data_IF_999116654336
#
_entry.id   IF_999116654336
#
_cell.length_a   1.000
_cell.length_b   1.000
_cell.length_c   1.000
_cell.angle_alpha   90.00
_cell.angle_beta   90.00
_cell.angle_gamma   90.00
#
_symmetry.space_group_name_H-M   'P 1'
#
loop_
_entity.id
_entity.type
_entity.pdbx_description
1 polymer ?
#
# COMPACT_ATOMS: atom_id res chain seq x y z
N UNK A 1 -40.22 -76.22 -60.79
CA UNK A 1 -40.93 -75.43 -61.68
C UNK A 1 -42.55 -75.30 -61.05
N UNK A 2 -42.78 -73.44 -61.01
CA UNK A 2 -44.22 -72.66 -60.51
C UNK A 2 -44.00 -73.15 -58.82
N UNK A 3 -43.81 -71.67 -58.27
CA UNK A 3 -44.76 -70.99 -57.87
C UNK A 3 -45.44 -70.94 -56.23
N UNK A 4 -45.02 -69.99 -55.51
CA UNK A 4 -45.87 -69.34 -54.64
C UNK A 4 -47.13 -69.42 -53.25
N UNK A 5 -46.24 -69.27 -52.22
CA UNK A 5 -47.54 -69.07 -51.55
C UNK A 5 -47.02 -68.57 -50.11
N UNK A 6 -47.02 -67.51 -49.92
CA UNK A 6 -47.60 -66.70 -48.47
C UNK A 6 -47.69 -67.25 -47.18
N UNK A 7 -47.05 -66.72 -45.92
CA UNK A 7 -47.62 -66.65 -44.73
C UNK A 7 -46.55 -65.67 -43.54
N UNK A 8 -47.02 -64.69 -43.26
CA UNK A 8 -47.53 -64.31 -42.14
C UNK A 8 -46.23 -63.97 -40.80
N UNK A 9 -45.96 -63.07 -39.96
CA UNK A 9 -47.12 -62.03 -39.48
C UNK A 9 -46.36 -60.83 -38.70
N UNK A 10 -46.62 -59.49 -39.12
CA UNK A 10 -47.11 -58.37 -37.89
C UNK A 10 -46.05 -58.34 -36.89
N UNK A 11 -45.40 -56.86 -37.03
CA UNK A 11 -44.62 -56.73 -35.97
C UNK A 11 -45.85 -55.60 -35.43
N UNK A 12 -45.31 -55.95 -33.55
CA UNK A 12 -46.06 -55.51 -32.41
C UNK A 12 -45.68 -54.04 -32.14
N UNK A 13 -47.07 -53.37 -31.91
CA UNK A 13 -47.04 -52.65 -31.38
C UNK A 13 -47.34 -52.90 -29.75
N UNK A 14 -46.45 -51.72 -28.94
CA UNK A 14 -46.47 -51.28 -27.37
C UNK A 14 -46.15 -50.27 -27.36
N UNK A 15 -47.87 -49.63 -26.33
CA UNK A 15 -48.11 -48.15 -25.59
C UNK A 15 -46.73 -47.80 -24.55
N UNK A 16 -46.89 -46.84 -24.76
CA UNK A 16 -46.86 -45.57 -23.62
C UNK A 16 -47.22 -46.06 -22.10
N UNK A 17 -46.15 -45.60 -21.12
CA UNK A 17 -45.80 -45.21 -20.12
C UNK A 17 -44.96 -44.77 -19.25
N UNK A 18 -44.65 -43.63 -18.97
CA UNK A 18 -43.63 -42.65 -18.31
C UNK A 18 -42.67 -42.49 -19.22
N UNK A 19 -42.28 -40.96 -18.61
CA UNK A 19 -42.02 -40.11 -17.60
C UNK A 19 -42.32 -38.19 -18.11
N UNK A 20 -43.42 -37.67 -18.25
CA UNK A 20 -43.38 -36.66 -18.13
C UNK A 20 -42.72 -35.85 -17.04
N UNK A 21 -41.08 -36.07 -17.04
CA UNK A 21 -40.27 -34.97 -16.06
C UNK A 21 -40.20 -33.64 -16.68
N UNK A 22 -41.35 -32.85 -15.90
CA UNK A 22 -41.24 -31.18 -16.16
C UNK A 22 -39.88 -31.02 -15.62
N UNK A 23 -39.09 -30.73 -16.32
CA UNK A 23 -37.35 -29.53 -15.80
C UNK A 23 -38.71 -28.63 -15.87
N UNK A 24 -38.85 -28.22 -14.30
CA UNK A 24 -38.80 -27.13 -13.68
C UNK A 24 -37.44 -26.86 -13.60
N UNK A 25 -36.38 -26.41 -14.23
CA UNK A 25 -35.28 -25.85 -14.26
C UNK A 25 -35.28 -24.19 -13.42
N UNK A 26 -35.81 -24.61 -12.17
CA UNK A 26 -35.49 -23.29 -11.14
C UNK A 26 -35.06 -22.39 -11.56
N UNK A 27 -35.03 -21.73 -11.73
CA UNK A 27 -34.64 -19.84 -12.24
C UNK A 27 -34.15 -19.70 -10.97
N UNK A 28 -32.44 -20.07 -10.31
CA UNK A 28 -31.90 -19.96 -9.39
C UNK A 28 -32.28 -17.97 -9.19
N UNK A 29 -32.19 -17.84 -8.16
CA UNK A 29 -32.79 -16.40 -7.75
C UNK A 29 -30.77 -16.09 -7.41
N UNK A 30 -30.08 -15.57 -8.65
CA UNK A 30 -29.17 -15.15 -8.17
C UNK A 30 -29.30 -13.62 -7.95
N UNK A 31 -29.21 -13.55 -6.18
CA UNK A 31 -29.69 -12.44 -5.92
C UNK A 31 -27.75 -12.17 -5.81
N UNK A 32 -27.87 -10.68 -6.75
CA UNK A 32 -26.79 -10.20 -6.99
C UNK A 32 -25.92 -9.97 -5.46
N UNK A 33 -24.73 -10.44 -5.46
CA UNK A 33 -24.02 -9.81 -3.81
C UNK A 33 -24.14 -8.60 -3.72
N UNK A 34 -24.95 -7.55 -3.15
CA UNK A 34 -25.15 -6.38 -3.33
C UNK A 34 -23.50 -5.67 -2.66
N UNK A 35 -23.07 -4.93 -3.30
CA UNK A 35 -21.51 -4.43 -3.12
C UNK A 35 -21.85 -2.98 -2.10
N UNK A 36 -20.83 -3.39 -0.94
CA UNK A 36 -20.77 -3.06 0.22
C UNK A 36 -20.12 -1.46 0.11
N UNK A 37 -20.94 -0.94 0.87
CA UNK A 37 -20.51 0.65 0.98
C UNK A 37 -18.78 0.69 1.72
N UNK A 38 -18.27 1.52 0.42
CA UNK A 38 -17.23 1.77 0.60
C UNK A 38 -16.53 3.16 -0.17
N UNK A 39 -15.33 3.83 0.65
CA UNK A 39 -14.56 5.17 0.13
C UNK A 39 -14.26 4.17 -1.15
N UNK A 40 -13.86 5.59 -2.16
CA UNK A 40 -12.98 5.63 -2.98
C UNK A 40 -11.49 5.57 -2.91
N UNK A 41 -10.96 5.97 -1.77
CA UNK A 41 -9.86 5.94 -1.38
C UNK A 41 -9.54 5.95 0.17
N UNK A 42 -8.86 4.42 0.79
CA UNK A 42 -9.02 4.64 2.10
C UNK A 42 -7.53 4.90 2.40
N UNK A 43 -6.80 5.96 1.71
CA UNK A 43 -4.94 6.39 1.84
C UNK A 43 -4.88 7.50 1.26
N UNK A 44 -4.86 8.68 1.57
CA UNK A 44 -4.01 9.64 1.21
C UNK A 44 -2.72 10.38 1.57
N UNK A 45 -1.60 10.01 0.36
CA UNK A 45 -0.66 10.98 1.21
C UNK A 45 -0.57 12.06 0.49
N UNK A 46 0.42 13.21 0.47
CA UNK A 46 0.09 14.99 0.72
C UNK A 46 1.16 15.37 1.05
N UNK A 47 1.26 16.78 0.55
CA UNK A 47 1.63 17.69 1.45
C UNK A 47 1.21 19.20 1.33
N UNK A 48 1.58 19.89 2.33
CA UNK A 48 0.85 21.72 2.14
C UNK A 48 1.02 22.16 0.85
N UNK A 49 -0.44 22.43 0.86
CA UNK A 49 -0.52 23.10 -0.60
C UNK A 49 -0.76 22.71 -1.65
N UNK A 50 -0.89 20.81 -1.69
CA UNK A 50 -1.30 20.05 -2.71
C UNK A 50 -2.51 20.30 -2.76
N UNK A 51 -3.11 20.37 -4.34
CA UNK A 51 -4.63 20.80 -4.36
C UNK A 51 -5.93 19.55 -3.70
N UNK A 52 -6.54 20.45 -3.04
CA UNK A 52 -7.56 19.20 -2.51
C UNK A 52 -8.43 17.71 -2.88
N UNK A 53 -8.38 16.95 -1.92
CA UNK A 53 -8.58 15.38 -2.56
C UNK A 53 -10.34 15.07 -2.02
N UNK A 54 -11.06 14.77 -3.34
CA UNK A 54 -12.48 14.43 -3.43
C UNK A 54 -12.74 12.65 -2.31
N UNK A 55 -12.65 12.94 -1.42
CA UNK A 55 -13.45 11.50 -0.83
C UNK A 55 -14.81 11.04 -1.60
N UNK A 56 -15.09 10.14 -1.66
CA UNK A 56 -16.32 9.88 -2.47
C UNK A 56 -17.01 8.27 -1.46
N UNK A 57 -17.89 7.92 -1.08
CA UNK A 57 -18.42 7.13 -0.48
C UNK A 57 -19.13 6.03 -1.85
N UNK A 58 -19.55 4.88 -2.22
CA UNK A 58 -20.00 4.37 -3.41
C UNK A 58 -20.87 3.94 -2.34
N UNK A 59 -21.61 3.24 -3.37
CA UNK A 59 -23.17 1.68 -3.22
C UNK A 59 -23.96 2.91 -1.84
N UNK A 60 -24.06 3.89 -1.82
CA UNK A 60 -24.99 4.08 -0.60
C UNK A 60 -26.32 4.35 -1.13
N UNK A 61 -27.38 3.78 -0.15
CA UNK A 61 -28.45 4.22 -0.77
C UNK A 61 -29.29 5.46 -0.74
N UNK A 62 -29.73 5.06 -1.74
CA UNK A 62 -30.46 6.68 -1.98
C UNK A 62 -31.33 6.83 -0.80
N UNK A 63 -31.51 8.55 -0.02
CA UNK A 63 -32.00 8.84 1.20
C UNK A 63 -31.09 8.78 2.40
N UNK A 64 -29.72 7.91 2.42
CA UNK A 64 -28.74 8.23 3.07
C UNK A 64 -27.03 9.39 3.32
N UNK A 65 -27.44 10.13 4.06
CA UNK A 65 -26.72 10.99 4.48
C UNK A 65 -25.17 10.84 4.94
N UNK A 66 -24.28 11.04 4.48
CA UNK A 66 -22.97 11.14 4.95
C UNK A 66 -22.71 12.29 5.68
N UNK A 67 -21.87 11.16 6.60
CA UNK A 67 -21.45 12.76 7.76
C UNK A 67 -19.81 12.56 7.97
N UNK A 68 -18.76 13.59 7.46
CA UNK A 68 -17.65 13.51 7.43
C UNK A 68 -16.95 14.41 8.38
N UNK A 69 -15.86 13.83 9.30
CA UNK A 69 -15.29 13.97 10.52
C UNK A 69 -13.47 13.82 10.41
N UNK A 70 -12.81 14.49 10.77
CA UNK A 70 -11.33 14.49 10.48
C UNK A 70 -11.18 14.44 11.79
N UNK A 71 -10.11 13.30 12.49
CA UNK A 71 -9.25 13.21 14.05
C UNK A 71 -8.75 14.56 14.30
N UNK A 72 -7.71 15.54 13.23
CA UNK A 72 -6.91 16.15 13.41
C UNK A 72 -7.40 17.46 12.14
N UNK A 73 -8.19 17.91 12.27
CA UNK A 73 -8.80 19.28 11.10
C UNK A 73 -7.15 20.45 10.86
N UNK A 74 -6.46 20.33 12.25
CA UNK A 74 -5.33 21.02 11.67
C UNK A 74 -4.02 20.31 10.83
N UNK A 75 -4.15 19.18 10.56
CA UNK A 75 -3.31 18.62 9.46
C UNK A 75 -4.21 18.45 8.15
N UNK A 76 -5.30 17.64 8.35
CA UNK A 76 -6.11 17.38 7.12
C UNK A 76 -7.34 17.93 7.73
N UNK A 77 -8.09 19.24 6.70
CA UNK A 77 -9.55 19.37 7.19
C UNK A 77 -10.42 18.40 6.06
N UNK A 78 -11.49 18.04 6.29
CA UNK A 78 -12.95 17.48 5.67
C UNK A 78 -13.96 18.15 5.63
N UNK A 79 -14.42 18.43 4.35
CA UNK A 79 -15.74 19.57 4.32
C UNK A 79 -16.88 18.62 4.69
N UNK A 80 -18.11 19.51 4.45
CA UNK A 80 -19.15 18.66 4.13
C UNK A 80 -19.79 17.68 2.86
N UNK A 81 -18.90 17.89 1.98
CA UNK A 81 -19.21 17.41 0.81
C UNK A 81 -17.79 16.26 0.71
N UNK A 82 -17.22 16.25 1.62
CA UNK A 82 -16.12 15.10 1.36
C UNK A 82 -14.64 15.52 0.97
N UNK A 83 -14.32 16.80 0.48
CA UNK A 83 -13.08 17.31 0.18
C UNK A 83 -12.08 17.64 1.01
N UNK A 84 -10.92 16.97 1.01
CA UNK A 84 -10.12 16.91 2.02
C UNK A 84 -8.67 18.40 1.30
N UNK A 85 -8.65 18.69 2.60
CA UNK A 85 -7.64 19.91 2.71
C UNK A 85 -6.58 19.77 3.37
N UNK A 86 -4.91 20.15 3.39
CA UNK A 86 -4.03 19.54 3.84
C UNK A 86 -3.12 20.91 4.31
N UNK A 87 -3.32 21.07 5.55
CA UNK A 87 -2.57 22.44 6.38
C UNK A 87 -1.09 21.89 7.10
N UNK A 88 -0.73 21.10 8.17
CA UNK A 88 0.34 21.24 8.02
C UNK A 88 0.85 19.61 8.33
N UNK A 89 1.68 19.01 8.64
CA UNK A 89 3.14 18.08 8.58
C UNK A 89 2.16 16.97 9.73
N UNK A 90 2.05 16.02 9.62
CA UNK A 90 1.05 14.96 10.14
C UNK A 90 0.35 13.97 10.04
N UNK A 91 -0.31 13.17 10.87
CA UNK A 91 -1.30 11.98 10.15
C UNK A 91 -2.84 12.45 10.59
N UNK A 92 -4.01 12.57 9.74
CA UNK A 92 -5.12 12.71 10.46
C UNK A 92 -5.82 11.03 9.96
N UNK A 93 -7.02 10.45 10.35
CA UNK A 93 -7.81 9.81 10.10
C UNK A 93 -9.09 10.44 9.86
N UNK A 94 -9.59 10.51 8.53
CA UNK A 94 -10.53 11.10 8.16
C UNK A 94 -11.93 10.40 7.49
N UNK A 95 -12.56 10.77 8.26
CA UNK A 95 -13.99 9.09 8.86
C UNK A 95 -14.88 9.59 7.73
N UNK A 96 -16.13 8.53 7.13
CA UNK A 96 -16.95 9.28 6.73
C UNK A 96 -18.28 7.99 6.66
N UNK A 97 -19.29 8.55 8.04
CA UNK A 97 -20.32 7.56 9.10
C UNK A 97 -21.46 7.66 7.78
N UNK A 98 -22.00 6.66 7.32
CA UNK A 98 -23.43 6.44 6.71
C UNK A 98 -24.70 5.37 7.25
N UNK A 99 -24.86 5.81 7.68
CA UNK A 99 -25.57 5.24 8.89
C UNK A 99 -24.94 4.71 10.07
N UNK A 100 -25.10 3.00 10.69
CA UNK A 100 -24.22 2.44 11.51
C UNK A 100 -22.91 2.31 10.63
N UNK A 101 -22.33 2.19 9.31
CA UNK A 101 -21.30 2.04 9.18
C UNK A 101 -19.95 3.75 9.62
N UNK A 102 -19.16 3.05 9.26
CA UNK A 102 -17.80 4.06 9.67
C UNK A 102 -17.04 4.01 8.42
N UNK A 103 -16.83 4.44 7.68
CA UNK A 103 -15.12 4.08 6.67
C UNK A 103 -14.16 4.93 7.05
N UNK A 104 -13.49 4.96 6.76
CA UNK A 104 -11.80 5.19 7.15
C UNK A 104 -10.75 5.66 6.21
N UNK A 105 -10.53 6.88 6.00
CA UNK A 105 -9.18 7.05 5.23
C UNK A 105 -7.91 7.67 6.22
N UNK A 106 -7.15 6.91 5.91
CA UNK A 106 -5.85 7.88 6.92
C UNK A 106 -5.13 8.84 5.81
N UNK A 107 -4.86 9.81 5.98
CA UNK A 107 -4.16 10.67 6.20
C UNK A 107 -3.35 11.05 5.90
N UNK A 108 -2.21 11.28 5.04
CA UNK A 108 -0.60 11.86 5.65
C UNK A 108 -0.15 12.67 4.92
N UNK A 109 0.26 14.03 5.90
CA UNK A 109 0.63 14.81 4.98
C UNK A 109 2.12 15.24 5.32
N UNK A 110 3.19 14.91 4.60
CA UNK A 110 4.84 14.90 4.62
C UNK A 110 5.38 15.98 3.81
N UNK A 111 6.71 16.88 3.98
CA UNK A 111 6.97 17.62 2.93
C UNK A 111 6.99 17.39 1.40
N UNK A 112 6.85 18.41 0.52
CA UNK A 112 7.10 18.40 -0.56
C UNK A 112 8.09 17.17 -1.32
N UNK A 113 9.23 17.51 -0.96
CA UNK A 113 10.28 16.72 -1.03
C UNK A 113 10.37 15.06 -0.65
N UNK A 114 9.50 14.82 0.67
CA UNK A 114 9.49 13.36 0.92
C UNK A 114 7.99 13.17 -0.08
N UNK A 115 6.94 13.56 0.07
CA UNK A 115 6.63 13.24 -1.13
C UNK A 115 6.86 12.52 -2.41
N UNK A 116 7.64 13.68 -2.92
CA UNK A 116 8.47 13.33 -4.31
C UNK A 116 9.52 12.01 -3.95
N UNK A 117 9.87 11.93 -3.07
CA UNK A 117 10.81 10.66 -3.05
C UNK A 117 10.12 9.30 -2.56
N UNK A 118 8.89 8.99 -2.07
CA UNK A 118 8.01 8.19 -2.07
C UNK A 118 7.65 7.85 -3.43
N UNK A 119 7.14 9.25 -4.18
CA UNK A 119 6.91 8.33 -5.90
C UNK A 119 7.33 8.00 -6.21
N UNK A 120 8.91 8.37 -6.27
CA UNK A 120 10.12 7.51 -6.78
C UNK A 120 10.59 6.08 -6.04
N UNK A 121 10.04 5.83 -4.72
CA UNK A 121 10.65 4.29 -4.20
C UNK A 121 9.24 3.79 -5.10
N UNK A 122 8.23 4.20 -5.45
CA UNK A 122 7.21 3.44 -5.78
C UNK A 122 7.14 3.31 -7.33
N UNK A 123 7.44 4.48 -7.88
CA UNK A 123 8.25 3.70 -9.55
C UNK A 123 9.30 3.07 -9.47
N UNK A 124 10.01 2.66 -8.62
CA UNK A 124 11.19 1.53 -8.91
C UNK A 124 10.77 0.48 -8.32
N UNK A 125 9.70 0.53 -7.64
CA UNK A 125 9.10 -0.98 -6.56
C UNK A 125 8.07 -1.21 -8.21
N UNK A 126 7.24 -0.34 -8.96
CA UNK A 126 6.14 -0.82 -9.99
C UNK A 126 7.10 -1.38 -11.11
N UNK A 127 8.14 -0.98 -11.53
CA UNK A 127 8.95 -1.36 -12.77
C UNK A 127 9.88 -2.42 -12.52
N UNK A 128 10.09 -3.41 -11.53
CA UNK A 128 9.76 -4.66 -11.44
C UNK A 128 11.21 -4.87 -12.48
N UNK A 129 12.54 -3.99 -12.46
CA UNK A 129 13.46 -4.22 -12.86
C UNK A 129 15.18 -3.89 -12.29
N UNK A 130 14.83 -4.31 -10.80
CA UNK A 130 16.14 -3.70 -10.15
C UNK A 130 17.02 -4.78 -8.99
N UNK A 131 17.94 -4.97 -9.85
CA UNK A 131 18.93 -5.99 -9.08
C UNK A 131 19.52 -5.49 -7.59
N UNK A 132 19.45 -6.70 -6.82
CA UNK A 132 20.34 -6.01 -5.48
C UNK A 132 21.80 -5.92 -5.91
N UNK A 133 22.65 -5.33 -5.38
CA UNK A 133 24.32 -5.07 -6.27
C UNK A 133 24.46 -4.14 -4.90
N UNK A 134 25.91 -4.34 -3.84
CA UNK A 134 26.75 -3.80 -3.39
C UNK A 134 27.62 -2.96 -3.79
N UNK A 135 28.16 -4.08 -4.68
CA UNK A 135 29.36 -4.04 -5.65
C UNK A 135 28.75 -2.59 -6.89
N UNK A 136 27.66 -3.11 -7.17
CA UNK A 136 27.22 -2.00 -8.30
C UNK A 136 25.85 -1.54 -7.60
N UNK A 137 26.31 -0.80 -6.43
CA UNK A 137 25.36 0.03 -5.88
C UNK A 137 24.62 1.16 -6.58
N UNK A 138 25.23 1.94 -7.48
CA UNK A 138 24.66 2.97 -8.38
C UNK A 138 24.38 3.02 -9.90
N UNK A 139 24.63 1.56 -10.30
CA UNK A 139 24.05 1.38 -11.56
C UNK A 139 22.79 1.24 -11.98
N UNK A 140 22.60 1.49 -13.40
CA UNK A 140 21.05 2.08 -14.13
C UNK A 140 20.03 0.67 -13.41
N UNK A 141 20.83 -0.79 -13.34
CA UNK A 141 19.84 -1.59 -12.97
C UNK A 141 20.13 -1.90 -11.77
N UNK A 142 20.78 -1.98 -11.14
CA UNK A 142 21.15 -2.18 -9.66
C UNK A 142 21.20 -0.84 -8.14
N UNK A 143 20.84 -1.55 -7.34
CA UNK A 143 21.10 -1.07 -5.96
C UNK A 143 21.29 -1.56 -4.96
N UNK A 144 21.56 -1.20 -3.71
CA UNK A 144 21.62 -1.60 -2.49
C UNK A 144 20.39 -0.76 -1.91
N UNK A 145 20.39 -1.71 -0.30
CA UNK A 145 19.15 -0.93 0.60
C UNK A 145 19.37 0.63 0.87
N UNK A 146 20.67 1.30 0.62
CA UNK A 146 20.70 2.39 1.13
C UNK A 146 20.84 3.29 -0.33
N UNK A 147 21.45 2.86 -1.17
CA UNK A 147 21.56 3.55 -2.97
C UNK A 147 20.20 3.39 -3.80
N UNK A 148 19.15 2.64 -3.05
CA UNK A 148 17.43 2.54 -3.45
C UNK A 148 17.30 3.95 -2.87
N UNK A 149 17.68 4.14 -1.44
CA UNK A 149 16.75 4.81 -0.57
C UNK A 149 17.12 6.39 -1.15
N UNK A 150 19.32 6.60 -1.02
CA UNK A 150 19.24 7.62 -1.45
C UNK A 150 18.78 8.54 -2.77
N UNK A 151 19.07 7.27 -3.85
CA UNK A 151 18.71 7.84 -5.46
C UNK A 151 16.77 7.96 -5.64
N UNK A 152 16.41 7.74 -4.48
CA UNK A 152 14.84 8.10 -4.18
C UNK A 152 14.54 9.78 -3.46
N UNK A 153 15.74 10.52 -3.24
CA UNK A 153 16.25 11.64 -2.51
C UNK A 153 17.06 12.84 -3.32
N UNK A 154 17.82 12.09 -4.01
CA UNK A 154 19.09 12.72 -4.78
C UNK A 154 18.37 13.51 -5.55
N UNK A 155 16.98 13.61 -6.33
CA UNK A 155 16.66 14.68 -7.36
C UNK A 155 15.64 15.84 -6.66
N UNK A 156 15.87 15.50 -5.30
CA UNK A 156 15.47 16.50 -4.39
C UNK A 156 16.25 17.43 -3.90
N UNK A 157 16.97 17.07 -4.11
CA UNK A 157 18.14 17.57 -3.39
C UNK A 157 18.99 17.12 -2.02
N UNK A 158 18.96 16.27 -1.72
CA UNK A 158 18.68 15.80 -0.21
C UNK A 158 20.07 14.20 -0.85
N UNK A 159 21.47 14.51 0.34
CA UNK A 159 22.14 13.67 -0.28
C UNK A 159 22.48 12.42 0.73
N UNK A 160 22.00 12.78 2.12
CA UNK A 160 22.05 12.23 3.69
C UNK A 160 23.62 12.03 3.82
N UNK A 161 24.75 13.05 3.58
CA UNK A 161 26.27 12.73 3.60
C UNK A 161 26.88 11.85 2.60
N UNK A 162 26.16 11.37 1.45
CA UNK A 162 27.09 11.55 0.37
C UNK A 162 27.12 12.30 -0.90
N UNK A 163 27.45 12.37 -1.98
CA UNK A 163 27.64 13.35 -3.04
C UNK A 163 26.02 13.19 -4.00
N UNK A 164 26.10 14.04 -5.11
CA UNK A 164 24.99 14.24 -6.20
C UNK A 164 25.37 12.56 -6.93
N UNK A 165 26.38 12.06 -7.36
CA UNK A 165 26.84 10.67 -8.14
C UNK A 165 26.89 9.58 -6.80
N UNK A 166 26.82 9.80 -5.39
CA UNK A 166 26.90 8.85 -4.77
C UNK A 166 26.80 8.41 -3.54
N UNK A 167 25.51 8.06 -3.57
CA UNK A 167 24.63 7.43 -2.24
C UNK A 167 25.68 7.28 -0.69
N UNK A 168 25.47 7.49 0.38
CA UNK A 168 26.38 7.03 1.78
C UNK A 168 25.49 5.75 1.79
N UNK A 169 26.33 4.99 2.88
CA UNK A 169 25.80 3.85 3.33
C UNK A 169 24.56 3.71 4.21
N UNK A 170 23.91 2.91 5.14
CA UNK A 170 22.65 3.09 5.58
C UNK A 170 23.18 3.68 6.88
N UNK A 171 24.43 3.10 7.91
CA UNK A 171 25.00 3.43 8.44
C UNK A 171 25.18 4.98 8.59
N UNK A 172 26.11 5.57 7.59
CA UNK A 172 26.85 6.65 7.01
C UNK A 172 25.04 7.87 6.91
N UNK A 173 24.17 7.55 6.25
CA UNK A 173 23.06 7.86 6.37
C UNK A 173 22.44 8.39 7.88
N UNK A 174 22.56 7.72 8.77
CA UNK A 174 22.09 7.55 10.10
C UNK A 174 23.01 8.66 10.45
N UNK A 175 23.84 8.23 10.60
CA UNK A 175 25.37 9.16 11.36
C UNK A 175 25.02 10.58 10.97
N UNK A 176 24.92 11.25 9.50
CA UNK A 176 24.30 11.98 9.24
C UNK A 176 23.42 12.88 9.52
N UNK A 177 21.88 11.89 9.76
CA UNK A 177 20.53 11.95 9.85
C UNK A 177 20.78 13.02 11.57
N UNK A 178 22.00 12.34 12.27
CA UNK A 178 21.91 12.25 13.58
C UNK A 178 22.71 13.64 13.79
N UNK A 179 23.97 14.00 13.08
CA UNK A 179 24.61 15.23 12.98
C UNK A 179 23.77 16.44 12.73
N UNK A 180 22.42 16.41 11.88
CA UNK A 180 21.75 17.26 11.36
C UNK A 180 20.52 17.66 12.53
N UNK A 181 20.34 16.87 13.52
CA UNK A 181 19.00 17.24 14.19
C UNK A 181 18.11 16.47 13.66
N UNK A 182 17.68 15.51 12.76
CA UNK A 182 16.84 14.94 11.74
C UNK A 182 16.30 13.58 12.57
N UNK A 183 16.84 13.04 13.85
CA UNK A 183 16.21 11.80 13.80
C UNK A 183 15.03 12.18 14.67
N UNK A 184 13.90 10.99 14.28
CA UNK A 184 12.76 11.37 14.86
C UNK A 184 12.44 10.03 15.94
N UNK A 185 13.39 9.37 16.13
CA UNK A 185 13.03 8.05 16.99
C UNK A 185 14.57 7.20 17.41
N UNK A 186 15.02 6.57 18.04
CA UNK A 186 15.95 6.22 18.46
C UNK A 186 15.91 4.55 18.77
N UNK A 187 14.64 3.62 18.11
CA UNK A 187 13.95 2.77 18.61
C UNK A 187 12.74 2.69 17.56
N UNK A 188 12.38 1.35 17.34
CA UNK A 188 10.69 1.49 16.66
C UNK A 188 9.54 1.90 17.55
N UNK A 189 8.81 2.57 16.50
CA UNK A 189 7.71 3.21 17.35
C UNK A 189 6.21 2.53 17.15
N UNK A 190 5.12 2.41 17.65
CA UNK A 190 4.43 1.82 17.49
C UNK A 190 3.52 2.56 15.95
N UNK A 191 3.01 1.94 15.27
CA UNK A 191 1.96 2.29 13.77
C UNK A 191 0.67 3.14 14.39
N UNK A 192 -0.03 2.61 15.47
CA UNK A 192 -1.21 2.89 16.54
C UNK A 192 -0.92 4.68 17.03
N UNK A 193 0.29 4.74 17.20
CA UNK A 193 1.07 6.09 17.27
C UNK A 193 0.57 7.45 16.39
N UNK A 194 1.31 6.88 14.90
CA UNK A 194 1.36 7.27 13.72
C UNK A 194 2.15 8.55 13.55
N UNK A 195 3.28 7.99 14.14
CA UNK A 195 4.54 9.02 14.74
C UNK A 195 5.27 8.92 13.30
N UNK A 196 4.73 7.95 12.34
CA UNK A 196 5.94 7.93 11.17
C UNK A 196 5.01 8.69 9.89
N UNK A 197 5.90 9.43 9.31
CA UNK A 197 5.57 10.44 8.12
C UNK A 197 5.83 9.44 6.55
N UNK A 198 5.04 9.40 5.46
CA UNK A 198 5.76 9.12 4.26
C UNK A 198 7.24 10.27 3.89
N UNK A 199 8.27 9.19 4.13
CA UNK A 199 9.90 9.59 3.94
C UNK A 199 10.89 9.46 4.61
N UNK A 200 9.93 9.05 5.95
CA UNK A 200 10.75 8.53 6.94
C UNK A 200 12.18 7.49 6.54
N UNK A 201 12.92 7.43 7.07
CA UNK A 201 14.03 6.58 7.06
C UNK A 201 13.98 5.56 8.45
N UNK A 202 13.56 4.48 7.98
CA UNK A 202 14.20 3.07 9.12
C UNK A 202 15.62 2.53 9.07
N UNK A 203 16.40 2.68 9.94
CA UNK A 203 17.13 1.94 10.01
C UNK A 203 17.39 0.90 10.93
N UNK A 204 18.01 -0.17 10.50
CA UNK A 204 17.83 -1.77 10.70
C UNK A 204 19.37 -2.15 11.72
N UNK A 205 19.12 -2.43 12.98
CA UNK A 205 20.58 -3.21 13.25
C UNK A 205 20.09 -4.52 13.22
N UNK A 206 21.63 -5.59 13.32
CA UNK A 206 21.74 -6.52 13.29
C UNK A 206 23.52 -7.14 14.04
N UNK A 207 23.44 -7.33 15.09
CA UNK A 207 24.58 -7.75 15.53
C UNK A 207 25.20 -6.87 16.03
N UNK A 208 26.81 -7.14 16.67
CA UNK A 208 27.39 -5.96 16.37
C UNK A 208 28.18 -6.16 14.96
N UNK A 209 28.72 -5.04 14.15
CA UNK A 209 29.44 -5.30 12.94
C UNK A 209 30.52 -3.72 13.09
N UNK A 210 30.15 -2.91 13.96
CA UNK A 210 31.52 -1.77 13.92
C UNK A 210 30.65 -0.25 13.51
N UNK A 211 29.92 -0.99 12.94
CA UNK A 211 29.17 0.84 12.22
C UNK A 211 28.28 1.02 12.69
N UNK A 212 28.04 2.65 12.99
CA UNK A 212 27.37 3.69 13.17
C UNK A 212 26.08 2.67 13.88
N UNK A 213 25.62 2.63 15.26
CA UNK A 213 24.58 1.95 16.00
C UNK A 213 24.37 0.41 15.37
N UNK A 214 25.49 -0.32 14.86
CA UNK A 214 25.62 -1.74 14.08
C UNK A 214 23.99 -1.62 13.06
N UNK A 215 24.56 -0.54 12.28
CA UNK A 215 22.93 -0.45 11.12
C UNK A 215 23.78 -1.15 10.36
N UNK A 216 23.11 -2.08 9.66
CA UNK A 216 23.06 -2.72 8.30
C UNK A 216 21.94 -2.76 7.41
N UNK A 217 21.06 -2.20 7.66
CA UNK A 217 19.77 -1.56 6.62
C UNK A 217 19.30 -0.53 6.84
N UNK A 218 18.65 -0.37 5.49
CA UNK A 218 17.47 1.24 5.97
C UNK A 218 16.69 0.97 4.57
N UNK A 219 15.13 1.43 4.75
CA UNK A 219 14.47 1.17 4.35
C UNK A 219 13.57 2.71 4.63
N UNK A 220 12.72 2.89 3.03
CA UNK A 220 11.77 4.24 3.22
C UNK A 220 10.55 3.87 3.63
N UNK A 221 10.07 5.08 4.73
CA UNK A 221 8.52 4.30 4.96
C UNK A 221 7.48 5.27 4.07
N UNK A 222 6.66 4.05 3.69
CA UNK A 222 5.77 4.82 2.32
C UNK A 222 4.28 5.28 2.68
N UNK A 223 3.97 4.79 3.72
CA UNK A 223 2.86 5.37 4.10
C UNK A 223 2.19 4.09 5.08
N UNK A 224 0.85 4.34 5.22
CA UNK A 224 -0.66 3.11 6.29
C UNK A 224 -1.11 3.36 5.08
N UNK A 225 -1.75 1.60 5.67
CA UNK A 225 -2.69 1.16 4.88
C UNK A 225 -3.82 0.45 5.68
N UNK A 226 -5.22 0.36 5.23
CA UNK A 226 -6.28 -0.53 6.20
C UNK A 226 -5.78 -1.94 6.00
N UNK A 227 -5.72 -2.58 6.31
CA UNK A 227 -6.25 -3.89 6.67
C UNK A 227 -6.86 -4.69 7.64
N UNK A 228 -7.99 -5.54 7.22
CA UNK A 228 -8.80 -5.90 7.87
C UNK A 228 -9.26 -5.01 9.40
N UNK A 229 -10.06 -3.46 8.99
CA UNK A 229 -10.00 -2.91 9.84
C UNK A 229 -8.86 -2.36 10.74
N UNK A 230 -7.57 -2.99 10.62
CA UNK A 230 -6.51 -2.56 11.32
C UNK A 230 -5.38 -1.43 10.76
N UNK A 231 -4.81 -0.49 11.37
CA UNK A 231 -3.94 0.00 10.41
C UNK A 231 -2.34 -0.31 10.37
N UNK A 232 -1.93 -0.39 8.82
CA UNK A 232 -0.89 -0.97 8.63
C UNK A 232 0.45 0.00 8.42
N UNK A 233 1.74 -0.04 9.10
CA UNK A 233 2.63 1.00 8.38
C UNK A 233 3.50 -0.07 7.46
N UNK A 234 3.96 0.34 5.87
CA UNK A 234 4.84 -0.24 4.88
C UNK A 234 6.27 1.05 4.62
N UNK A 235 7.03 -0.05 4.47
CA UNK A 235 8.23 0.71 4.08
C UNK A 235 8.81 -0.09 2.76
N UNK A 236 9.69 0.71 1.98
CA UNK A 236 10.29 -0.29 0.66
C UNK A 236 11.89 -0.20 0.98
N UNK A 237 12.61 -1.11 0.36
CA UNK A 237 14.05 -1.45 0.13
C UNK A 237 14.45 -1.84 -1.17
N UNK A 238 15.41 -2.78 -1.13
CA UNK A 238 16.07 -2.95 -2.20
C UNK A 238 16.75 -4.27 -1.29
N UNK A 239 16.31 -5.09 -1.08
CA UNK A 239 16.44 -6.82 -0.77
C UNK A 239 17.41 -7.78 -1.36
N UNK A 240 18.35 -7.99 -0.63
CA UNK A 240 19.27 -9.21 -1.16
C UNK A 240 18.72 -10.47 -1.26
N UNK A 241 18.98 -11.17 -2.94
CA UNK A 241 18.42 -12.52 -2.65
C UNK A 241 17.22 -12.58 -3.29
N UNK A 242 16.73 -11.49 -3.77
CA UNK A 242 15.09 -11.49 -4.42
C UNK A 242 15.67 -10.38 -6.04
N UNK A 243 14.60 -10.83 -6.83
CA UNK A 243 14.19 -10.16 -8.27
C UNK A 243 12.89 -10.37 -8.39
N UNK A 244 12.26 -9.30 -8.62
CA UNK A 244 12.83 -7.58 -8.45
C UNK A 244 13.19 -7.22 -6.86
N UNK A 245 13.82 -6.85 -6.98
CA UNK A 245 14.99 -6.57 -5.20
C UNK A 245 14.55 -5.12 -4.66
N UNK A 246 13.37 -4.85 -5.07
CA UNK A 246 12.34 -3.44 -4.15
C UNK A 246 11.25 -3.89 -4.03
N UNK A 247 11.03 -4.55 -2.71
CA UNK A 247 9.93 -5.04 -1.83
C UNK A 247 9.26 -4.00 -0.84
N UNK A 248 8.15 -4.02 -1.05
CA UNK A 248 6.98 -3.27 -0.03
C UNK A 248 6.88 -4.12 1.10
N UNK A 249 7.12 -4.14 2.45
CA UNK A 249 7.26 -4.86 3.74
C UNK A 249 6.52 -4.24 4.56
N UNK A 250 5.64 -4.60 5.66
CA UNK A 250 5.02 -4.62 7.10
C UNK A 250 6.16 -4.18 8.04
N UNK A 251 6.03 -2.40 7.80
CA UNK A 251 7.35 -2.24 9.13
C UNK A 251 6.84 -2.64 11.01
N UNK A 252 5.47 -3.30 10.94
CA UNK A 252 5.41 -4.02 12.46
C UNK A 252 6.13 -5.08 12.64
N UNK A 253 6.22 -5.97 11.83
CA UNK A 253 7.37 -7.50 11.71
C UNK A 253 8.31 -7.29 11.92
N UNK A 254 8.91 -5.62 11.84
CA UNK A 254 10.33 -5.56 11.81
C UNK A 254 10.77 -4.22 12.94
N UNK A 255 9.96 -4.28 13.35
CA UNK A 255 10.08 -2.51 14.42
C UNK A 255 11.27 -2.89 15.78
N UNK A 256 11.08 -4.33 16.27
CA UNK A 256 12.39 -4.82 17.09
C UNK A 256 13.56 -4.87 16.86
N UNK A 257 14.06 -4.42 15.58
CA UNK A 257 15.33 -4.40 15.10
C UNK A 257 15.74 -3.42 14.52
N UNK A 258 14.60 -1.95 14.86
CA UNK A 258 14.83 -0.62 14.42
C UNK A 258 16.02 0.33 15.53
N UNK A 259 16.92 0.53 14.59
CA UNK A 259 18.08 1.45 15.96
C UNK A 259 17.60 2.70 15.91
N UNK A 260 17.05 3.30 14.89
CA UNK A 260 16.84 4.60 14.12
C UNK A 260 15.71 4.52 13.36
N UNK A 261 15.14 6.14 13.33
CA UNK A 261 14.48 6.67 12.31
C UNK A 261 14.51 7.92 12.34
N UNK A 262 14.54 8.77 10.93
CA UNK A 262 15.42 9.62 10.48
C UNK A 262 14.11 10.05 9.41
N UNK A 263 13.96 11.73 9.85
CA UNK A 263 13.46 12.42 8.22
C UNK A 263 14.53 13.21 7.88
N UNK A 264 15.00 12.95 6.77
CA UNK A 264 15.75 13.47 5.86
C UNK A 264 15.06 14.95 5.04
N UNK A 265 13.83 14.66 5.05
CA UNK A 265 13.44 15.78 4.20
C UNK A 265 12.53 16.61 4.90
N UNK A 266 12.75 16.70 6.27
CA UNK A 266 12.37 18.03 7.53
C UNK A 266 12.61 19.43 6.90
#
# INVERSE_FOLDING_TARGET
MSTYQRTGKRIFFFTVFFMAVLLFVGKGNVQAKRKSVALNKTTVTAYKGMAPVKLKVKNVKKGKNIIWFSSKSSVAEVSQDGTVTFHKKGNAIVQAKVGKKTLKCIVSVCSKKAYKAVEKAKKFHSARNMSYSQGNRMGKRSVDCSSFCGRCYLPQGITMGGSTSWCNTAAGMALWSTKKGKVVANSGVSIGKKKLLPGDLVFYKKGYNGRYKNIYHVEIFVGYEWRNNQLVGYTMSSITGNYPSILKRDYTSRKGRVAQIARPAQ
#
